data_IF_209095434652
#
_entry.id   IF_209095434652
#
_cell.length_a   1.000
_cell.length_b   1.000
_cell.length_c   1.000
_cell.angle_alpha   90.00
_cell.angle_beta   90.00
_cell.angle_gamma   90.00
#
_symmetry.space_group_name_H-M   'P 1'
#
loop_
_entity.id
_entity.type
_entity.pdbx_description
1 polymer ?
#
# COMPACT_ATOMS: atom_id res chain seq x y z
N UNK A 1 15.60 -71.53 -19.84
CA UNK A 1 15.63 -70.47 -18.72
C UNK A 1 15.62 -69.31 -19.33
N UNK A 2 14.19 -68.77 -18.66
CA UNK A 2 14.17 -67.09 -19.21
C UNK A 2 14.64 -65.90 -17.83
N UNK A 3 15.26 -65.10 -17.97
CA UNK A 3 15.20 -64.41 -16.76
C UNK A 3 14.93 -63.18 -16.74
N UNK A 4 13.97 -62.93 -16.09
CA UNK A 4 12.93 -61.72 -15.68
C UNK A 4 14.11 -60.75 -14.99
N UNK A 5 14.57 -59.34 -15.54
CA UNK A 5 15.19 -58.59 -14.73
C UNK A 5 13.70 -57.74 -14.59
N UNK A 6 13.72 -57.38 -12.96
CA UNK A 6 12.98 -56.64 -12.48
C UNK A 6 13.54 -55.57 -11.92
N UNK A 7 13.61 -54.24 -12.83
CA UNK A 7 13.86 -52.77 -12.62
C UNK A 7 12.79 -52.15 -11.64
N UNK A 8 13.77 -51.87 -10.36
CA UNK A 8 13.48 -51.12 -9.31
C UNK A 8 13.09 -50.03 -9.86
N UNK A 9 11.74 -48.97 -9.92
CA UNK A 9 11.89 -47.80 -10.43
C UNK A 9 12.01 -46.85 -8.94
N UNK A 10 13.23 -46.35 -8.67
CA UNK A 10 13.16 -45.46 -7.35
C UNK A 10 11.81 -43.78 -7.59
N UNK A 11 11.27 -43.51 -6.54
CA UNK A 11 10.54 -42.53 -6.95
C UNK A 11 11.38 -41.02 -6.55
N UNK A 12 11.40 -40.49 -7.55
CA UNK A 12 12.47 -39.10 -7.00
C UNK A 12 11.54 -37.97 -6.31
N UNK A 13 12.24 -37.81 -5.23
CA UNK A 13 11.47 -37.00 -4.26
C UNK A 13 11.60 -35.25 -5.11
N UNK A 14 10.72 -35.23 -5.70
CA UNK A 14 10.72 -33.51 -6.18
C UNK A 14 10.81 -32.41 -4.56
N UNK A 15 11.81 -31.77 -4.11
CA UNK A 15 12.03 -31.03 -3.35
C UNK A 15 11.26 -29.67 -3.97
N UNK A 16 10.01 -29.52 -3.36
CA UNK A 16 9.97 -27.85 -3.95
C UNK A 16 10.63 -27.06 -3.15
N UNK A 17 11.57 -26.33 -3.69
CA UNK A 17 12.34 -24.98 -3.44
C UNK A 17 11.68 -23.98 -3.57
N UNK A 18 11.21 -23.57 -2.06
CA UNK A 18 10.14 -22.51 -1.91
C UNK A 18 11.23 -20.84 -2.06
N UNK A 19 11.47 -20.82 -3.19
CA UNK A 19 12.21 -19.36 -3.33
C UNK A 19 11.34 -18.16 -2.31
N UNK A 20 11.88 -17.93 -1.58
CA UNK A 20 11.60 -16.60 -1.01
C UNK A 20 11.70 -15.38 -2.06
N UNK A 21 11.00 -15.21 -3.02
CA UNK A 21 10.99 -14.03 -3.81
C UNK A 21 11.55 -12.86 -2.86
N UNK A 22 12.44 -12.39 -3.04
CA UNK A 22 12.89 -10.90 -2.98
C UNK A 22 11.95 -9.92 -2.94
N UNK A 23 11.52 -8.85 -1.86
CA UNK A 23 10.35 -7.63 -2.60
C UNK A 23 11.05 -7.15 -3.67
N UNK A 24 9.84 -7.66 -4.56
CA UNK A 24 10.18 -6.72 -5.87
C UNK A 24 10.06 -5.43 -5.58
N UNK A 25 10.85 -4.19 -7.04
CA UNK A 25 10.07 -3.38 -7.70
C UNK A 25 9.20 -2.70 -7.08
N UNK A 26 9.17 -1.52 -6.71
CA UNK A 26 7.59 -0.46 -6.87
C UNK A 26 7.83 -0.65 -7.99
N UNK A 27 5.60 -0.68 -8.19
CA UNK A 27 4.98 -1.05 -9.41
C UNK A 27 5.66 0.18 -9.95
N UNK A 28 5.56 0.31 -11.52
CA UNK A 28 6.23 0.95 -12.22
C UNK A 28 5.17 1.89 -12.59
N UNK A 29 5.51 3.68 -13.07
CA UNK A 29 4.32 4.62 -13.44
C UNK A 29 3.42 3.71 -14.98
N UNK A 30 2.81 3.94 -14.83
CA UNK A 30 1.28 3.06 -16.02
C UNK A 30 1.58 2.37 -15.73
N UNK A 31 1.66 1.35 -14.51
CA UNK A 31 0.81 -0.21 -14.66
C UNK A 31 -0.47 -0.02 -13.89
N UNK A 32 -1.07 -1.35 -13.98
CA UNK A 32 -2.67 -0.76 -13.68
C UNK A 32 -2.32 -1.91 -11.98
N UNK A 33 -3.97 -1.11 -11.45
CA UNK A 33 -3.92 -1.39 -10.14
C UNK A 33 -3.88 -2.84 -9.93
N UNK A 34 -3.30 -3.31 -8.82
CA UNK A 34 -3.21 -4.83 -8.51
C UNK A 34 -4.37 -5.53 -7.77
N UNK A 35 -5.20 -6.48 -8.52
CA UNK A 35 -6.13 -7.02 -7.11
C UNK A 35 -7.24 -6.00 -7.13
N UNK A 36 -7.87 -5.36 -8.15
CA UNK A 36 -8.88 -4.32 -7.87
C UNK A 36 -10.24 -4.72 -7.05
N UNK A 37 -10.59 -5.72 -7.38
CA UNK A 37 -11.62 -6.67 -6.68
C UNK A 37 -11.30 -7.19 -5.12
N UNK A 38 -10.08 -7.34 -4.90
CA UNK A 38 -9.49 -8.02 -3.68
C UNK A 38 -10.18 -7.58 -2.57
N UNK A 39 -10.86 -8.00 -1.35
CA UNK A 39 -11.55 -8.18 -0.30
C UNK A 39 -10.56 -7.88 0.61
N UNK A 40 -10.61 -6.33 1.75
CA UNK A 40 -9.97 -6.23 2.42
C UNK A 40 -10.62 -5.59 4.28
N UNK A 41 -10.38 -5.98 5.10
CA UNK A 41 -11.11 -5.86 6.27
C UNK A 41 -11.22 -4.72 6.89
N UNK A 42 -11.90 -3.83 6.55
CA UNK A 42 -11.89 -2.30 7.32
C UNK A 42 -12.15 -1.94 8.33
N UNK A 43 -11.41 -1.23 9.30
CA UNK A 43 -11.79 -0.81 10.61
C UNK A 43 -13.21 -0.71 11.00
N UNK A 44 -13.89 -0.32 10.04
CA UNK A 44 -14.97 0.21 10.01
C UNK A 44 -16.45 -1.62 9.95
N UNK A 45 -15.31 -2.19 10.20
CA UNK A 45 -15.75 -4.12 10.22
C UNK A 45 -16.45 -4.63 8.94
N UNK A 46 -16.40 -3.95 7.81
CA UNK A 46 -16.71 -4.09 6.57
C UNK A 46 -15.49 -4.64 5.95
N UNK A 47 -15.97 -5.08 4.33
CA UNK A 47 -14.62 -5.43 3.87
C UNK A 47 -15.20 -4.65 2.62
N UNK A 48 -13.61 -4.24 2.17
CA UNK A 48 -13.53 -3.15 0.86
C UNK A 48 -12.45 -3.44 0.22
N UNK A 49 -12.47 -3.51 -1.24
CA UNK A 49 -11.68 -3.66 -1.72
C UNK A 49 -11.31 -1.69 -2.89
N UNK A 50 -9.68 -1.87 -3.30
CA UNK A 50 -9.96 -0.72 -4.12
C UNK A 50 -10.90 -0.06 -5.13
N UNK A 51 -11.13 -1.31 -5.43
CA UNK A 51 -12.91 -0.91 -6.49
C UNK A 51 -13.84 -0.35 -5.83
N UNK A 52 -14.24 -0.51 -3.82
CA UNK A 52 -15.07 0.08 -3.66
C UNK A 52 -14.77 1.48 -3.32
N UNK A 53 -13.21 1.48 -3.18
CA UNK A 53 -12.72 2.75 -2.67
C UNK A 53 -12.34 3.77 -3.89
N UNK A 54 -12.55 3.30 -5.44
CA UNK A 54 -11.71 4.23 -6.29
C UNK A 54 -13.29 5.16 -6.27
N UNK A 55 -12.90 6.06 -6.86
CA UNK A 55 -13.90 7.59 -7.11
C UNK A 55 -13.72 7.84 -8.44
N UNK A 56 -14.52 9.00 -8.82
CA UNK A 56 -14.36 8.98 -10.26
C UNK A 56 -12.81 9.35 -11.27
N UNK A 57 -11.96 10.36 -10.33
CA UNK A 57 -10.85 11.01 -10.86
C UNK A 57 -9.90 9.82 -10.49
N UNK A 58 -10.53 8.77 -9.56
CA UNK A 58 -9.36 7.93 -9.08
C UNK A 58 -9.14 7.21 -7.46
N UNK A 59 -7.80 6.67 -7.63
CA UNK A 59 -7.27 6.16 -5.75
C UNK A 59 -6.16 6.35 -5.35
N UNK A 60 -6.40 6.93 -4.35
CA UNK A 60 -5.07 7.18 -3.84
C UNK A 60 -4.78 6.14 -2.70
N UNK A 61 -3.63 4.89 -2.78
CA UNK A 61 -3.40 4.31 -1.90
C UNK A 61 -2.32 4.25 -1.23
N UNK A 62 -2.34 4.15 -0.06
CA UNK A 62 -1.02 4.60 0.93
C UNK A 62 -0.74 3.65 2.06
N UNK A 63 0.25 2.70 1.88
CA UNK A 63 0.76 1.72 2.62
C UNK A 63 1.53 2.56 4.14
N UNK A 64 0.36 2.29 5.58
CA UNK A 64 0.60 3.25 6.35
C UNK A 64 0.94 2.06 7.55
N UNK A 65 0.51 2.21 8.83
CA UNK A 65 0.57 1.44 10.30
C UNK A 65 0.77 2.38 11.32
N UNK A 66 0.23 1.49 12.61
CA UNK A 66 0.32 2.49 13.76
C UNK A 66 1.43 2.97 14.41
N UNK A 67 2.36 1.96 14.50
CA UNK A 67 3.68 1.90 15.65
C UNK A 67 4.92 2.83 14.40
N UNK A 68 4.61 3.03 13.50
CA UNK A 68 5.76 4.19 12.79
C UNK A 68 5.89 5.32 13.27
N UNK A 69 7.10 5.93 13.85
CA UNK A 69 7.14 7.03 14.19
C UNK A 69 7.58 7.70 13.18
N UNK A 70 7.64 7.94 11.93
CA UNK A 70 7.13 8.91 10.68
C UNK A 70 6.33 8.75 10.47
N UNK A 71 5.50 7.49 10.50
CA UNK A 71 4.02 7.56 10.59
C UNK A 71 2.81 8.84 11.03
N UNK A 72 3.63 8.75 12.43
CA UNK A 72 2.56 9.36 13.28
C UNK A 72 3.62 11.33 12.95
N UNK A 73 4.80 11.19 12.92
CA UNK A 73 4.98 12.69 12.36
C UNK A 73 4.59 12.87 11.01
N UNK A 74 3.95 12.03 10.51
CA UNK A 74 3.01 12.67 8.97
C UNK A 74 1.75 12.64 8.90
N UNK A 75 1.08 12.44 10.32
CA UNK A 75 -0.20 12.60 10.27
C UNK A 75 -0.96 13.33 10.40
N UNK A 76 -1.17 14.70 10.38
CA UNK A 76 -1.71 15.91 9.94
C UNK A 76 -1.53 15.88 8.33
N UNK A 77 -0.58 15.45 8.08
CA UNK A 77 -0.34 15.93 6.40
C UNK A 77 -0.74 14.83 5.87
N UNK A 78 -0.86 13.49 6.36
CA UNK A 78 -1.85 12.40 5.84
C UNK A 78 -3.26 12.71 5.92
N UNK A 79 -3.83 13.54 7.06
CA UNK A 79 -5.33 13.74 7.22
C UNK A 79 -5.67 14.98 5.82
N UNK A 80 -4.64 15.78 5.87
CA UNK A 80 -4.50 16.74 4.88
C UNK A 80 -4.94 16.16 3.14
N UNK A 81 -4.01 15.46 2.81
CA UNK A 81 -3.70 14.76 1.64
C UNK A 81 -4.62 14.16 1.63
N UNK A 82 -5.19 13.45 2.59
CA UNK A 82 -6.49 12.54 2.42
C UNK A 82 -7.90 13.14 1.99
N UNK A 83 -7.82 14.40 2.80
CA UNK A 83 -8.76 15.36 2.58
C UNK A 83 -9.29 15.78 1.38
N UNK A 84 -8.16 16.46 0.91
CA UNK A 84 -7.99 16.74 -0.54
C UNK A 84 -8.08 16.17 -1.40
N UNK A 85 -7.92 15.04 -1.56
CA UNK A 85 -7.72 13.49 -2.31
C UNK A 85 -9.85 13.38 -2.54
N UNK A 86 -10.18 13.43 -1.64
CA UNK A 86 -12.09 13.15 -1.08
C UNK A 86 -12.15 14.53 -1.71
N UNK A 87 -11.80 15.43 -1.37
CA UNK A 87 -12.80 16.60 -1.53
C UNK A 87 -12.47 17.23 -3.53
N UNK A 88 -11.46 16.25 -3.93
CA UNK A 88 -11.47 16.25 -5.66
C UNK A 88 -11.71 15.07 -6.28
N UNK A 89 -12.59 14.76 -5.77
CA UNK A 89 -13.41 12.79 -6.24
C UNK A 89 -11.80 12.17 -6.00
N UNK A 90 -11.33 11.56 -5.88
CA UNK A 90 -9.89 10.87 -5.74
C UNK A 90 -10.67 9.96 -4.14
N UNK A 91 -10.15 8.94 -4.46
CA UNK A 91 -10.92 7.78 -3.38
C UNK A 91 -9.70 7.60 -2.56
N UNK A 92 -9.36 7.28 -1.58
CA UNK A 92 -8.51 7.33 -0.29
C UNK A 92 -8.57 6.04 0.45
N UNK A 93 -7.77 5.14 0.07
CA UNK A 93 -7.24 3.71 0.92
C UNK A 93 -6.42 3.67 1.53
N UNK A 94 -6.25 3.32 3.17
CA UNK A 94 -4.88 3.22 4.02
C UNK A 94 -4.81 1.73 3.92
N UNK A 95 -3.69 0.89 3.65
CA UNK A 95 -3.07 -0.48 4.56
C UNK A 95 -2.12 -0.51 5.28
N UNK A 96 -2.45 -1.03 6.60
CA UNK A 96 -1.34 -1.38 7.04
C UNK A 96 -0.83 -3.33 7.02
N UNK A 97 0.38 -3.11 6.43
CA UNK A 97 0.84 -4.46 5.93
C UNK A 97 1.62 -4.98 6.89
N UNK A 98 2.06 -4.43 8.02
CA UNK A 98 3.03 -5.04 9.54
C UNK A 98 2.28 -6.42 9.92
N UNK A 99 2.64 -7.41 9.28
CA UNK A 99 2.42 -8.85 9.69
C UNK A 99 2.76 -9.24 11.12
N UNK A 100 4.46 -8.84 11.08
CA UNK A 100 4.86 -9.38 12.42
C UNK A 100 4.96 -8.17 13.37
N UNK A 101 4.21 -7.24 13.72
CA UNK A 101 4.07 -6.59 14.78
C UNK A 101 2.18 -6.26 14.45
N UNK A 102 1.98 -7.78 14.61
CA UNK A 102 0.31 -7.83 14.53
C UNK A 102 -0.15 -7.70 16.06
N UNK A 103 0.56 -8.40 16.69
CA UNK A 103 0.70 -8.36 18.57
C UNK A 103 1.27 -7.36 19.32
N UNK A 104 2.19 -6.52 18.47
CA UNK A 104 2.19 -4.88 18.88
C UNK A 104 2.24 -4.06 18.24
N UNK A 105 0.78 -4.02 18.50
CA UNK A 105 0.45 -2.41 18.38
C UNK A 105 -0.02 -1.94 16.68
N UNK A 106 -0.18 -3.12 16.00
CA UNK A 106 -0.20 -3.19 14.21
C UNK A 106 -1.49 -4.47 14.46
N UNK A 107 -2.47 -4.76 15.94
CA UNK A 107 -3.83 -5.69 15.42
C UNK A 107 -4.77 -4.92 14.86
N UNK A 108 -5.44 -5.55 14.61
CA UNK A 108 -7.18 -5.18 13.87
C UNK A 108 -7.61 -4.23 14.68
N UNK A 109 -7.23 -4.44 16.22
CA UNK A 109 -8.52 -3.90 17.03
C UNK A 109 -7.57 -2.53 17.27
N UNK A 110 -6.27 -2.31 17.83
CA UNK A 110 -5.42 -1.49 17.26
C UNK A 110 -5.59 -0.11 16.28
N UNK A 111 -5.93 -0.64 15.00
CA UNK A 111 -6.09 -0.21 14.14
C UNK A 111 -7.53 0.57 14.34
N UNK A 112 -8.49 -0.07 14.51
CA UNK A 112 -9.90 0.66 15.16
C UNK A 112 -9.66 1.44 15.87
N UNK A 113 -8.85 1.66 16.99
CA UNK A 113 -8.61 3.10 17.61
C UNK A 113 -7.80 3.57 16.83
N UNK A 114 -6.85 3.63 16.69
CA UNK A 114 -5.67 4.46 15.56
C UNK A 114 -6.84 4.93 14.85
N UNK A 115 -7.19 4.57 14.23
CA UNK A 115 -7.92 4.87 13.24
C UNK A 115 -9.55 6.28 13.76
N UNK A 116 -9.45 5.77 14.64
CA UNK A 116 -11.07 6.34 15.49
C UNK A 116 -9.79 7.95 16.39
N UNK A 117 -8.56 7.71 16.60
CA UNK A 117 -8.01 8.97 17.30
C UNK A 117 -7.91 9.79 16.40
N UNK A 118 -7.34 9.35 15.52
CA UNK A 118 -7.15 9.97 13.82
C UNK A 118 -8.04 10.85 13.63
N UNK A 119 -9.30 10.22 13.63
CA UNK A 119 -10.43 10.85 12.95
C UNK A 119 -10.67 10.17 11.50
N UNK A 120 -10.01 9.15 10.88
CA UNK A 120 -10.59 8.67 9.48
C UNK A 120 -11.48 8.72 9.15
N UNK A 121 -11.97 9.21 8.43
CA UNK A 121 -13.27 9.40 7.41
C UNK A 121 -13.19 8.61 5.92
N UNK A 122 -12.19 8.10 6.24
CA UNK A 122 -11.59 7.14 4.78
C UNK A 122 -11.21 5.64 5.33
N UNK A 123 -11.08 4.78 4.42
CA UNK A 123 -11.39 3.25 4.47
C UNK A 123 -9.32 3.02 5.35
N UNK A 124 -9.39 2.21 5.98
CA UNK A 124 -8.24 1.53 6.86
C UNK A 124 -8.14 0.37 6.94
N UNK A 125 -7.88 -0.38 5.95
CA UNK A 125 -7.81 -1.76 6.01
C UNK A 125 -6.26 -2.47 6.06
N UNK A 126 -6.82 -3.83 6.84
CA UNK A 126 -6.05 -4.64 7.52
C UNK A 126 -5.09 -5.67 5.33
N UNK A 127 -4.01 -4.96 5.85
CA UNK A 127 -3.24 -5.68 4.35
C UNK A 127 -2.72 -7.74 5.30
N UNK A 128 -3.37 -8.12 4.88
CA UNK A 128 -3.26 -9.72 5.98
C UNK A 128 -2.10 -9.80 5.22
N UNK A 129 -0.88 -10.70 5.86
CA UNK A 129 0.61 -11.20 5.26
C UNK A 129 1.25 -10.56 4.23
N UNK A 130 1.39 -8.88 4.69
CA UNK A 130 1.47 -7.98 3.60
C UNK A 130 1.00 -8.32 1.66
N UNK A 131 0.38 -9.24 1.96
CA UNK A 131 -0.23 -9.32 0.37
C UNK A 131 -0.16 -8.01 -0.69
N UNK A 132 -0.77 -6.96 -0.48
CA UNK A 132 -0.93 -6.15 -1.43
C UNK A 132 0.71 -5.26 -1.16
N UNK A 133 1.04 -5.02 -0.10
CA UNK A 133 2.27 -4.34 -0.26
C UNK A 133 3.49 -5.53 -1.37
N UNK A 134 3.17 -6.37 -1.02
CA UNK A 134 4.17 -7.39 -2.11
C UNK A 134 3.66 -7.30 -3.15
N UNK A 135 2.38 -7.40 -3.89
CA UNK A 135 1.48 -6.77 -5.12
C UNK A 135 2.04 -5.39 -5.92
N UNK A 136 2.48 -4.64 -4.58
CA UNK A 136 2.53 -3.42 -5.22
C UNK A 136 4.42 -2.71 -5.21
N UNK A 137 4.91 -4.21 -4.85
CA UNK A 137 6.78 -3.87 -4.35
C UNK A 137 6.68 -2.75 -3.04
N UNK A 138 5.88 -2.32 -2.55
CA UNK A 138 5.67 -1.19 -1.35
C UNK A 138 6.66 -1.79 -0.17
N UNK A 139 7.85 -0.74 0.11
CA UNK A 139 8.24 -1.27 1.20
C UNK A 139 8.60 -0.41 2.38
N UNK A 140 7.44 0.84 2.44
CA UNK A 140 7.59 1.26 3.37
C UNK A 140 6.80 1.98 3.84
N UNK A 141 6.79 2.87 5.47
CA UNK A 141 5.48 3.14 5.82
C UNK A 141 5.66 4.75 6.19
N UNK A 142 5.47 5.85 5.61
CA UNK A 142 4.10 5.97 4.76
C UNK A 142 4.83 5.38 3.51
N UNK A 143 4.08 4.93 2.30
CA UNK A 143 4.34 5.16 1.14
C UNK A 143 2.91 5.11 0.15
N UNK A 144 3.01 6.17 -0.82
CA UNK A 144 1.88 6.54 -1.62
C UNK A 144 1.65 6.04 -2.62
N UNK A 145 0.85 5.61 -3.44
CA UNK A 145 0.56 5.21 -4.78
C UNK A 145 -0.90 6.15 -5.46
N UNK A 146 -0.64 6.50 -6.10
CA UNK A 146 -1.78 7.47 -6.86
C UNK A 146 -2.07 7.33 -8.02
N UNK A 147 -3.67 5.87 -8.52
CA UNK A 147 -3.94 5.77 -9.57
C UNK A 147 -5.10 6.97 -10.84
N UNK A 148 -4.72 7.08 -11.82
CA UNK A 148 -5.48 7.78 -12.14
C UNK A 148 -7.36 7.12 -11.95
N UNK A 149 -8.19 7.60 -12.88
CA UNK A 149 -9.57 7.06 -12.87
C UNK A 149 -9.42 5.71 -14.45
N UNK A 150 -8.54 6.01 -14.70
CA UNK A 150 -8.17 4.53 -15.67
C UNK A 150 -7.61 3.80 -14.82
N UNK A 151 -7.54 3.27 -13.64
CA UNK A 151 -6.31 2.98 -12.87
C UNK A 151 -5.28 2.69 -13.10
N UNK A 152 -4.63 3.47 -13.52
CA UNK A 152 -2.98 3.14 -13.92
C UNK A 152 -2.26 4.59 -13.04
N UNK A 153 -1.03 4.17 -12.73
CA UNK A 153 -0.39 4.82 -11.59
C UNK A 153 0.42 5.75 -12.15
N UNK A 154 -0.07 7.15 -11.66
CA UNK A 154 0.77 8.22 -12.22
C UNK A 154 1.46 9.16 -11.22
N UNK A 155 1.26 8.31 -9.83
CA UNK A 155 2.30 8.97 -8.89
C UNK A 155 2.31 7.48 -8.21
N UNK A 156 3.94 7.48 -7.49
CA UNK A 156 4.41 6.80 -6.54
C UNK A 156 5.84 8.06 -5.67
N UNK A 157 5.76 7.70 -4.62
CA UNK A 157 6.45 8.15 -3.33
C UNK A 157 5.89 8.81 -1.88
N UNK A 158 6.84 10.13 -1.74
CA UNK A 158 6.30 10.36 -0.16
C UNK A 158 5.26 11.45 -0.53
N UNK A 159 4.64 11.64 0.92
CA UNK A 159 3.99 12.94 0.68
C UNK A 159 3.94 14.09 0.67
N UNK A 160 5.26 14.54 1.01
CA UNK A 160 6.07 15.58 0.68
C UNK A 160 7.71 15.53 0.62
N UNK A 161 8.21 16.29 0.52
CA UNK A 161 9.66 15.98 0.27
C UNK A 161 10.69 16.46 1.69
N UNK A 162 9.92 16.61 2.87
CA UNK A 162 10.55 16.97 4.48
C UNK A 162 9.72 15.89 4.96
N UNK A 163 10.38 14.84 5.29
CA UNK A 163 9.35 13.79 7.04
C UNK A 163 10.17 14.35 7.84
N UNK A 164 10.76 15.06 8.26
CA UNK A 164 11.35 15.19 9.47
C UNK A 164 10.89 16.37 10.32
N UNK A 165 10.31 17.50 8.72
CA UNK A 165 9.68 19.23 9.06
C UNK A 165 8.80 19.40 8.70
N UNK A 166 8.16 19.66 9.15
CA UNK A 166 6.74 20.14 8.44
C UNK A 166 6.58 21.87 7.88
N UNK A 167 7.40 22.21 8.84
CA UNK A 167 7.28 23.43 8.50
C UNK A 167 8.82 23.78 7.21
N UNK A 168 9.63 23.06 7.17
CA UNK A 168 10.29 22.59 5.96
C UNK A 168 10.29 22.38 4.89
N UNK A 169 8.87 21.66 4.73
CA UNK A 169 8.32 21.22 3.16
C UNK A 169 8.30 22.63 2.05
N UNK A 170 9.10 22.34 1.14
CA UNK A 170 9.31 22.71 0.13
C UNK A 170 8.39 23.12 -1.10
N UNK A 171 7.68 21.19 -1.09
CA UNK A 171 6.88 20.64 -2.11
C UNK A 171 5.91 19.81 -1.65
N UNK A 172 4.63 19.62 -1.91
CA UNK A 172 3.87 18.53 -0.94
C UNK A 172 3.18 17.86 -2.32
N UNK A 173 4.47 17.04 -2.64
CA UNK A 173 4.04 16.03 -3.34
C UNK A 173 2.92 15.49 -4.21
N UNK A 174 2.05 14.70 -3.31
CA UNK A 174 0.89 13.75 -3.21
C UNK A 174 -0.33 15.30 -3.56
N UNK A 175 -0.27 16.13 -2.72
CA UNK A 175 -1.13 17.54 -3.40
C UNK A 175 -1.00 18.01 -4.96
N UNK A 176 0.33 17.94 -5.16
CA UNK A 176 0.50 18.75 -6.48
C UNK A 176 -0.25 17.38 -7.30
N UNK A 177 0.14 16.32 -7.04
CA UNK A 177 0.07 15.15 -7.86
C UNK A 177 -1.33 14.87 -8.13
N UNK A 178 -2.49 15.16 -6.76
CA UNK A 178 -3.88 14.68 -7.04
C UNK A 178 -4.19 16.07 -7.84
N UNK A 179 -4.30 17.53 -7.83
CA UNK A 179 -4.31 18.30 -8.61
C UNK A 179 -4.40 18.41 -9.90
N UNK A 180 -3.31 18.19 -10.25
CA UNK A 180 -2.78 17.61 -11.88
C UNK A 180 -3.54 16.59 -12.73
N UNK A 181 -4.08 15.31 -11.65
CA UNK A 181 -5.02 14.36 -11.75
C UNK A 181 -6.55 14.99 -12.22
N UNK A 182 -6.91 15.50 -10.96
CA UNK A 182 -8.10 15.92 -11.06
C UNK A 182 -8.65 17.19 -12.28
N UNK A 183 -7.46 17.94 -12.64
CA UNK A 183 -7.00 18.60 -13.96
C UNK A 183 -7.06 17.50 -15.04
N UNK A 184 -6.91 16.83 -15.17
CA UNK A 184 -6.94 15.47 -16.52
C UNK A 184 -5.40 15.79 -16.73
N UNK A 185 -4.14 16.40 -16.12
CA UNK A 185 -3.02 16.93 -16.68
C UNK A 185 -2.10 16.05 -16.23
N UNK A 186 -0.97 15.36 -17.32
CA UNK A 186 0.06 14.90 -16.57
C UNK A 186 0.98 14.92 -15.37
N UNK A 187 0.71 13.97 -14.54
CA UNK A 187 1.83 13.97 -13.37
C UNK A 187 2.66 15.07 -13.67
N UNK A 188 3.35 15.95 -12.96
CA UNK A 188 4.76 16.73 -13.30
C UNK A 188 5.85 16.01 -12.43
N UNK A 189 5.93 15.42 -11.55
CA UNK A 189 6.98 14.45 -10.75
C UNK A 189 6.00 13.22 -10.19
N UNK A 190 6.59 12.51 -11.09
CA UNK A 190 5.80 11.20 -11.15
C UNK A 190 6.20 10.25 -10.28
N UNK A 191 7.46 10.55 -9.43
CA UNK A 191 8.26 9.17 -8.58
C UNK A 191 9.10 10.69 -7.56
N UNK A 192 8.48 10.00 -6.45
CA UNK A 192 9.87 10.73 -5.24
C UNK A 192 10.17 9.70 -3.97
N UNK A 193 11.28 10.07 -3.54
CA UNK A 193 11.87 9.01 -2.39
C UNK A 193 11.01 9.37 -1.07
N UNK A 194 9.72 7.57 -0.52
CA UNK A 194 9.61 7.94 0.56
C UNK A 194 10.38 7.57 1.71
N UNK A 195 10.78 8.50 2.40
CA UNK A 195 10.75 7.62 3.58
C UNK A 195 9.51 7.33 4.90
N UNK A 196 10.25 6.59 5.62
CA UNK A 196 9.86 5.53 6.72
C UNK A 196 10.24 4.59 7.14
N UNK A 197 9.61 3.90 7.94
CA UNK A 197 9.40 2.44 8.21
C UNK A 197 9.38 1.46 7.40
N UNK A 198 10.92 0.08 7.21
CA UNK A 198 10.41 -1.19 6.45
C UNK A 198 9.27 -1.90 6.73
N UNK A 199 8.60 -1.83 6.02
CA UNK A 199 7.26 -3.19 6.26
C UNK A 199 7.53 -4.13 7.21
N UNK A 200 6.79 -4.25 7.85
CA UNK A 200 7.29 -5.64 9.20
C UNK A 200 6.49 -6.57 8.32
N UNK A 201 6.97 -7.36 7.31
CA UNK A 201 6.39 -8.50 7.12
C UNK A 201 6.66 -9.75 7.88
N UNK A 202 5.95 -10.74 8.02
CA UNK A 202 5.90 -12.33 8.67
C UNK A 202 7.67 -12.84 8.24
#
# INVERSE_FOLDING_TARGET
MKKTFFSAALPALAIALVTLSPVGDPLPIGASLPNPEAKMKDISGKEISFKDATKKNGLLVMFSCNTCPIVKGYQGRTLEAAKHALGNDVGVILLNPNEATRGDGDSFDDMKEYGKDQGYSFSYVLDKNSTMADAFGANRTPECFLFDKNGKLVYHGAIDDNAGDPAGVSRKHLIKAIDEVKAGQPVSVKESRSVGCTIKRA
#
